data_IF_434195201545
#
_entry.id   IF_434195201545
#
_cell.length_a   1.000
_cell.length_b   1.000
_cell.length_c   1.000
_cell.angle_alpha   90.00
_cell.angle_beta   90.00
_cell.angle_gamma   90.00
#
_symmetry.space_group_name_H-M   'P 1'
#
loop_
_entity.id
_entity.type
_entity.pdbx_description
1 polymer ?
#
# COMPACT_ATOMS: atom_id res chain seq x y z
N UNK A 1 2.43 -17.73 -3.17
CA UNK A 1 1.03 -17.89 -2.00
C UNK A 1 -0.09 -16.72 -1.78
N UNK A 2 -0.84 -16.56 -2.06
CA UNK A 2 -1.38 -15.32 -1.43
C UNK A 2 -1.99 -15.07 -0.28
N UNK A 3 -1.66 -14.11 0.85
CA UNK A 3 -2.41 -13.60 2.29
C UNK A 3 -3.10 -12.31 2.23
N UNK A 4 -4.17 -12.53 2.81
CA UNK A 4 -5.06 -11.16 3.31
C UNK A 4 -4.61 -10.79 4.78
N UNK A 5 -4.50 -9.70 4.84
CA UNK A 5 -4.68 -8.78 6.01
C UNK A 5 -5.54 -7.93 6.27
N UNK A 6 -6.12 -7.35 7.13
CA UNK A 6 -6.74 -6.29 7.58
C UNK A 6 -5.84 -5.11 8.08
N UNK A 7 -6.24 -4.07 7.66
CA UNK A 7 -4.84 -2.54 8.15
C UNK A 7 -5.63 -1.76 8.74
N UNK A 8 -5.12 -1.31 9.57
CA UNK A 8 -6.16 0.07 10.39
C UNK A 8 -6.23 1.29 9.44
N UNK A 9 -7.09 1.97 9.59
CA UNK A 9 -7.48 3.45 8.48
C UNK A 9 -6.05 4.07 8.48
N UNK A 10 -5.92 4.35 10.03
CA UNK A 10 -5.09 5.07 10.36
C UNK A 10 -3.27 4.75 9.39
N UNK A 11 -3.46 3.54 9.35
CA UNK A 11 -2.43 3.11 8.97
C UNK A 11 -2.54 3.04 6.99
N UNK A 12 -3.49 3.31 6.52
CA UNK A 12 -3.68 3.67 4.89
C UNK A 12 -3.93 5.14 5.32
N UNK A 13 -4.13 5.89 5.77
CA UNK A 13 -3.83 7.30 5.59
C UNK A 13 -2.69 8.10 5.68
N UNK A 14 -1.87 7.08 4.71
CA UNK A 14 -0.18 7.71 4.63
C UNK A 14 -0.13 7.92 3.32
N UNK A 15 1.03 7.88 3.02
CA UNK A 15 2.29 7.86 1.29
C UNK A 15 2.24 6.38 0.90
N UNK A 16 2.52 6.44 0.05
CA UNK A 16 2.71 5.19 -0.75
C UNK A 16 3.95 4.36 -0.14
N UNK A 17 4.77 4.48 0.07
CA UNK A 17 6.20 4.23 1.03
C UNK A 17 5.83 3.75 1.93
N UNK A 18 5.02 5.16 2.87
CA UNK A 18 4.09 4.27 4.25
C UNK A 18 3.42 3.55 4.24
N UNK A 19 2.05 3.07 3.60
CA UNK A 19 2.18 2.13 3.36
C UNK A 19 2.45 1.15 2.84
N UNK A 20 3.57 0.62 1.99
CA UNK A 20 4.54 -0.32 2.01
C UNK A 20 5.21 -0.71 3.35
N UNK A 21 5.71 -0.28 4.16
CA UNK A 21 6.15 -0.22 5.29
C UNK A 21 5.32 -1.09 6.45
N UNK A 22 3.58 -0.48 6.53
CA UNK A 22 3.06 -0.78 7.15
C UNK A 22 2.57 -2.00 6.95
N UNK A 23 2.08 -2.25 5.85
CA UNK A 23 2.04 -4.10 5.05
C UNK A 23 3.37 -5.09 5.82
N UNK A 24 4.72 -4.26 5.28
CA UNK A 24 5.71 -5.26 5.96
C UNK A 24 5.24 -5.20 7.15
N UNK A 25 5.69 -4.72 7.93
CA UNK A 25 5.42 -4.96 9.34
C UNK A 25 4.17 -5.34 9.75
N UNK A 26 3.26 -5.49 9.15
CA UNK A 26 1.87 -6.49 9.09
C UNK A 26 2.32 -8.05 9.21
N UNK A 27 3.18 -8.32 7.92
CA UNK A 27 3.58 -9.14 7.92
C UNK A 27 4.48 -10.02 8.48
N UNK A 28 5.22 -9.26 9.72
CA UNK A 28 6.47 -9.44 10.18
C UNK A 28 7.43 -9.54 10.26
N UNK A 29 7.72 -8.04 8.81
CA UNK A 29 9.38 -7.88 8.87
C UNK A 29 9.67 -6.40 9.95
N UNK A 30 10.41 -6.85 10.52
CA UNK A 30 11.29 -6.06 11.23
C UNK A 30 12.22 -5.09 11.39
N UNK A 31 13.20 -5.29 10.12
CA UNK A 31 14.08 -4.42 9.66
C UNK A 31 13.23 -3.67 7.91
N UNK A 32 13.01 -2.91 8.28
CA UNK A 32 12.91 -1.96 6.87
C UNK A 32 13.99 -1.45 6.46
N UNK A 33 15.21 -1.39 6.80
CA UNK A 33 16.19 -0.95 6.00
C UNK A 33 17.27 -0.95 5.04
N UNK A 34 16.70 -2.25 4.47
CA UNK A 34 17.09 -3.01 3.01
C UNK A 34 15.89 -3.72 2.42
N UNK A 35 14.82 -3.23 2.06
CA UNK A 35 13.26 -3.42 1.93
C UNK A 35 13.50 -2.90 0.46
N UNK A 36 12.62 -3.77 -0.15
CA UNK A 36 12.12 -3.38 -1.74
C UNK A 36 10.95 -3.90 -1.63
N UNK A 37 10.16 -2.96 -2.47
CA UNK A 37 8.78 -3.30 -2.97
C UNK A 37 8.61 -3.45 -4.11
N UNK A 38 8.14 -4.53 -4.36
CA UNK A 38 7.00 -5.22 -5.41
C UNK A 38 5.86 -4.86 -5.29
N UNK A 39 5.12 -3.42 -6.24
CA UNK A 39 4.17 -2.76 -5.57
C UNK A 39 2.81 -4.02 -6.39
N UNK A 40 3.66 -4.74 -7.68
CA UNK A 40 2.55 -5.36 -8.25
C UNK A 40 1.94 -6.58 -7.46
N UNK A 41 2.78 -6.70 -6.76
CA UNK A 41 2.38 -7.88 -5.69
C UNK A 41 1.37 -7.74 -4.71
N UNK A 42 1.00 -6.50 -4.22
CA UNK A 42 0.18 -6.03 -3.44
C UNK A 42 -0.95 -5.48 -3.80
N UNK A 43 -2.56 -5.85 -3.83
CA UNK A 43 -3.47 -5.98 -4.43
C UNK A 43 -3.86 -4.87 -2.84
N UNK A 44 -5.16 -3.91 -3.05
CA UNK A 44 -5.78 -3.08 -2.12
C UNK A 44 -7.04 -3.23 -2.27
N UNK A 45 -8.25 -3.36 -1.48
CA UNK A 45 -9.47 -2.79 -1.45
C UNK A 45 -9.58 -1.18 -1.66
N UNK A 46 -10.58 -0.84 -2.32
CA UNK A 46 -11.12 0.54 -2.87
C UNK A 46 -11.09 1.34 -1.68
N UNK A 47 -11.62 0.79 -0.06
CA UNK A 47 -10.85 2.07 0.82
C UNK A 47 -9.48 2.18 1.10
N UNK A 48 -9.20 1.17 1.46
CA UNK A 48 -7.72 1.42 1.20
C UNK A 48 -6.91 2.77 0.17
N UNK A 49 -7.44 2.67 -0.96
CA UNK A 49 -7.11 3.50 -2.21
C UNK A 49 -7.57 4.87 -1.82
N UNK A 50 -9.19 4.74 -1.21
CA UNK A 50 -9.52 6.58 -0.86
C UNK A 50 -9.17 6.70 0.21
N UNK A 51 -7.95 6.06 1.47
CA UNK A 51 -7.27 6.68 2.20
C UNK A 51 -5.87 7.33 1.48
N UNK A 52 -5.24 6.65 0.90
CA UNK A 52 -4.20 7.23 -0.07
C UNK A 52 -4.61 8.27 -0.65
N UNK A 53 -6.20 8.24 -1.22
CA UNK A 53 -6.12 10.07 -1.86
C UNK A 53 -6.64 11.42 -0.62
N UNK A 54 -6.99 10.35 0.27
CA UNK A 54 -7.55 11.30 1.71
C UNK A 54 -5.81 11.83 1.93
N UNK A 55 -5.05 11.24 2.05
CA UNK A 55 -3.64 11.48 2.66
C UNK A 55 -3.08 12.79 1.52
N UNK A 56 -3.25 12.46 0.14
CA UNK A 56 -2.52 13.52 -0.68
C UNK A 56 -3.16 14.34 -0.84
N UNK A 57 -4.45 14.56 -0.87
CA UNK A 57 -5.35 15.90 -0.49
C UNK A 57 -5.21 16.45 0.63
N UNK A 58 -5.05 15.82 1.54
CA UNK A 58 -4.61 16.94 2.89
C UNK A 58 -2.88 17.45 2.98
N UNK A 59 -2.32 16.85 1.66
CA UNK A 59 -0.94 17.57 1.34
C UNK A 59 -1.15 18.39 0.36
N UNK A 60 -2.31 19.23 -0.41
CA UNK A 60 -2.53 19.96 -0.96
C UNK A 60 -2.57 19.61 -2.63
N UNK A 61 -2.69 18.15 -2.73
CA UNK A 61 -1.54 17.40 -3.98
C UNK A 61 -3.26 17.50 -5.22
N UNK A 62 -2.95 17.74 -6.17
CA UNK A 62 -3.74 17.74 -7.51
C UNK A 62 -3.84 16.64 -8.48
N UNK A 63 -5.67 15.95 -8.26
CA UNK A 63 -5.76 14.42 -8.61
C UNK A 63 -4.90 14.11 -9.69
N UNK A 64 -4.85 14.63 -10.93
CA UNK A 64 -3.21 14.29 -11.89
C UNK A 64 -1.70 13.70 -10.98
N UNK A 65 -1.29 14.77 -9.85
CA UNK A 65 -0.29 14.09 -9.15
C UNK A 65 -0.61 12.99 -8.56
N UNK A 66 -1.57 12.89 -8.11
CA UNK A 66 -2.25 11.80 -7.28
C UNK A 66 -1.79 10.43 -8.04
N UNK A 67 -2.79 10.40 -9.43
CA UNK A 67 -3.12 9.67 -10.44
C UNK A 67 -2.07 9.50 -10.99
N UNK A 68 -1.23 10.14 -11.07
CA UNK A 68 0.44 10.07 -11.68
C UNK A 68 1.14 9.06 -11.02
N UNK A 69 1.21 9.15 -9.66
CA UNK A 69 1.97 8.70 -8.51
C UNK A 69 1.41 7.27 -8.13
N UNK A 70 0.05 6.97 -8.52
CA UNK A 70 -0.53 5.93 -8.45
C UNK A 70 -0.59 4.77 -9.34
N UNK A 71 -0.03 5.33 -10.77
CA UNK A 71 0.02 4.81 -12.29
C UNK A 71 0.73 4.06 -12.17
N UNK A 72 2.39 5.17 -11.65
CA UNK A 72 3.26 4.45 -11.91
C UNK A 72 4.22 3.70 -10.03
N UNK A 73 3.60 4.34 -9.70
CA UNK A 73 4.01 3.79 -7.94
C UNK A 73 2.82 2.95 -7.02
N UNK A 74 1.77 3.48 -7.26
CA UNK A 74 0.49 2.59 -6.38
C UNK A 74 0.33 0.74 -6.58
N UNK A 75 0.10 0.73 -5.49
CA UNK A 75 -0.07 -0.41 -5.62
C UNK A 75 -1.78 -0.99 -6.61
N UNK A 76 -2.24 -2.37 -6.54
CA UNK A 76 -3.40 -2.56 -7.52
C UNK A 76 -4.52 -2.55 -6.54
N UNK A 77 -5.72 -1.40 -7.04
CA UNK A 77 -6.86 -1.25 -6.06
C UNK A 77 -7.59 -2.61 -6.91
N UNK A 78 -7.82 -3.45 -6.84
CA UNK A 78 -8.36 -4.65 -7.67
C UNK A 78 -9.06 -5.95 -6.42
N UNK A 79 -8.54 -5.57 -4.99
CA UNK A 79 -9.29 -6.46 -4.23
C UNK A 79 -10.69 -6.71 -3.76
N UNK A 80 -11.91 -7.04 -4.10
CA UNK A 80 -13.02 -7.25 -3.47
C UNK A 80 -12.86 -6.95 -2.09
N UNK A 81 -13.63 -6.41 -1.64
CA UNK A 81 -13.91 -6.01 -0.14
C UNK A 81 -14.36 -4.80 0.69
N UNK A 82 -15.04 -4.71 1.25
CA UNK A 82 -15.90 -3.71 2.17
C UNK A 82 -14.84 -3.00 3.70
N UNK A 83 -13.64 -4.17 3.68
CA UNK A 83 -13.18 -3.31 5.03
C UNK A 83 -11.60 -2.55 4.14
N UNK A 84 -10.58 -2.15 5.17
CA UNK A 84 -9.10 -1.82 4.86
C UNK A 84 -8.80 -2.62 4.87
N UNK A 85 -8.21 -3.71 3.57
CA UNK A 85 -7.60 -4.86 3.21
C UNK A 85 -6.62 -4.74 2.50
N UNK A 86 -5.61 -5.31 2.58
CA UNK A 86 -4.06 -5.82 1.90
C UNK A 86 -4.74 -7.08 1.15
N UNK A 87 -4.38 -8.00 -0.04
CA UNK A 87 -3.91 -9.04 -0.62
C UNK A 87 -2.41 -8.92 -0.49
N UNK A 88 -1.27 -9.71 -0.21
CA UNK A 88 0.10 -9.91 -0.60
C UNK A 88 -0.02 -10.99 -0.98
N UNK A 89 0.99 -10.99 -2.35
CA UNK A 89 2.16 -11.74 -3.03
C UNK A 89 3.36 -12.44 -2.33
N UNK A 90 3.34 -13.34 -2.45
CA UNK A 90 4.90 -13.85 -2.04
C UNK A 90 6.00 -12.84 -3.45
N UNK A 91 7.10 -12.14 -2.82
CA UNK A 91 7.80 -11.54 -3.43
C UNK A 91 7.25 -9.77 -3.82
N UNK A 92 6.46 -9.46 -2.28
CA UNK A 92 5.95 -8.31 -2.49
C UNK A 92 6.91 -7.29 -1.18
N UNK A 93 7.90 -8.18 -0.44
CA UNK A 93 8.82 -7.63 0.24
C UNK A 93 10.24 -8.49 -0.29
N UNK A 94 10.83 -7.93 -0.10
CA UNK A 94 12.42 -8.46 -1.34
C UNK A 94 13.66 -7.79 -0.07
N UNK A 95 14.61 -8.74 0.09
CA UNK A 95 16.33 -7.96 0.49
C UNK A 95 16.33 -6.76 -0.56
N UNK A 96 16.34 -5.36 -0.61
CA UNK A 96 17.59 -5.14 -1.28
C UNK A 96 18.85 -5.05 -1.56
N UNK A 97 19.58 -5.06 -2.75
CA UNK A 97 20.87 -5.87 -2.42
C UNK A 97 21.93 -4.66 -2.62
#
# INVERSE_FOLDING_TARGET
>A
MKKRYSIPKEQCTCSISELYDNVAKIMGVSDLSKVVYDCRKLSITKKVLDCLYEFYHSENQSDETITTCMLLYGPKADLKGDGYEVEVEDGFVMKGV
#
